data_IF_218226166946
#
_entry.id   IF_218226166946
#
_cell.length_a   1.000
_cell.length_b   1.000
_cell.length_c   1.000
_cell.angle_alpha   90.00
_cell.angle_beta   90.00
_cell.angle_gamma   90.00
#
_symmetry.space_group_name_H-M   'P 1'
#
loop_
_entity.id
_entity.type
_entity.pdbx_description
1 polymer ?
#
# COMPACT_ATOMS: atom_id res chain seq x y z
N UNK A 1 1.25 -21.23 10.57
CA UNK A 1 1.08 -20.68 9.19
C UNK A 1 0.51 -19.04 9.21
N UNK A 2 0.68 -18.33 9.14
CA UNK A 2 0.06 -16.59 8.99
C UNK A 2 0.00 -16.01 7.83
N UNK A 3 -1.72 -16.41 7.46
CA UNK A 3 -1.91 -15.56 6.43
C UNK A 3 -2.03 -14.03 6.55
N UNK A 4 -1.62 -13.34 5.62
CA UNK A 4 -2.24 -12.31 5.74
C UNK A 4 -3.16 -11.48 4.45
N UNK A 5 -3.70 -10.73 4.61
CA UNK A 5 -5.07 -10.27 3.69
C UNK A 5 -4.18 -8.60 3.10
N UNK A 6 -4.51 -8.60 2.01
CA UNK A 6 -4.06 -7.99 1.09
C UNK A 6 -4.80 -6.51 0.71
N UNK A 7 -4.63 -5.30 0.90
CA UNK A 7 -5.41 -3.99 0.67
C UNK A 7 -5.31 -3.87 -0.30
N UNK A 8 -4.97 -4.65 -1.37
CA UNK A 8 -5.55 -4.40 -2.92
C UNK A 8 -6.78 -4.67 -3.49
N UNK A 9 -7.67 -5.79 -2.23
CA UNK A 9 -9.13 -5.88 -2.27
C UNK A 9 -9.71 -5.41 -1.87
N UNK A 10 -9.70 -4.06 -1.46
CA UNK A 10 -10.98 -3.22 -0.82
C UNK A 10 -10.16 -1.73 -0.81
N UNK A 11 -9.17 -1.36 -1.13
CA UNK A 11 -8.48 0.27 -0.77
C UNK A 11 -9.46 0.61 -2.10
N UNK A 12 -9.77 0.78 -3.48
CA UNK A 12 -11.03 1.41 -4.27
C UNK A 12 -12.12 1.75 -3.41
N UNK A 13 -12.62 0.87 -2.77
CA UNK A 13 -14.13 1.20 -1.99
C UNK A 13 -13.89 2.31 -0.48
N UNK A 14 -12.57 2.21 -0.26
CA UNK A 14 -12.90 3.16 0.80
C UNK A 14 -12.23 4.16 0.54
N UNK A 15 -12.50 5.63 1.00
CA UNK A 15 -11.77 6.92 0.93
C UNK A 15 -10.91 7.08 2.26
N UNK A 16 -11.25 6.36 3.26
CA UNK A 16 -10.70 6.01 4.52
C UNK A 16 -9.91 4.70 5.12
N UNK A 17 -8.49 4.92 5.21
CA UNK A 17 -8.05 4.16 5.56
C UNK A 17 -8.20 3.48 6.96
N UNK A 18 -8.72 3.83 8.13
CA UNK A 18 -9.18 3.14 9.18
C UNK A 18 -10.82 2.63 8.83
N UNK A 19 -11.42 2.59 7.80
CA UNK A 19 -12.63 1.35 7.42
C UNK A 19 -12.27 0.41 6.76
N UNK A 20 -10.86 0.88 5.48
CA UNK A 20 -10.58 -0.30 5.17
C UNK A 20 -9.85 -1.45 5.94
N UNK A 21 -9.20 -0.77 6.59
CA UNK A 21 -8.57 -2.10 7.67
C UNK A 21 -9.49 -2.33 8.67
N UNK A 22 -10.39 -1.78 9.21
CA UNK A 22 -11.68 -2.62 9.89
C UNK A 22 -12.37 -3.36 9.32
N UNK A 23 -12.53 -3.48 7.92
CA UNK A 23 -13.34 -4.61 6.82
C UNK A 23 -12.55 -5.58 6.54
N UNK A 24 -11.26 -5.49 6.92
CA UNK A 24 -10.13 -6.82 7.04
C UNK A 24 -10.32 -7.73 8.20
N UNK A 25 -10.19 -7.08 8.99
CA UNK A 25 -10.35 -6.83 10.39
C UNK A 25 -11.71 -7.87 10.78
N UNK A 26 -12.88 -7.32 10.42
CA UNK A 26 -13.68 -8.06 10.66
C UNK A 26 -14.36 -9.42 9.44
N UNK A 27 -13.28 -9.77 8.67
CA UNK A 27 -13.32 -10.83 8.12
C UNK A 27 -12.37 -11.85 8.87
N UNK A 28 -11.81 -11.40 10.06
CA UNK A 28 -10.99 -12.25 11.06
C UNK A 28 -9.43 -11.98 10.51
N UNK A 29 -8.72 -11.60 9.91
CA UNK A 29 -7.77 -11.58 9.55
C UNK A 29 -7.18 -10.09 10.64
N UNK A 30 -5.53 -10.64 10.85
CA UNK A 30 -5.04 -9.95 11.84
C UNK A 30 -3.66 -9.38 11.24
N UNK A 31 -3.33 -10.13 9.93
CA UNK A 31 -1.94 -9.46 9.64
C UNK A 31 -2.53 -8.77 8.02
N UNK A 32 -1.94 -7.71 7.70
CA UNK A 32 -2.45 -7.09 6.68
C UNK A 32 -1.07 -6.90 5.67
N UNK A 33 -1.31 -7.04 4.07
CA UNK A 33 0.09 -6.04 3.42
C UNK A 33 -0.83 -5.01 2.98
N UNK A 34 -0.43 -3.58 2.92
CA UNK A 34 0.03 -2.57 2.63
C UNK A 34 -0.09 -2.86 0.77
N UNK A 35 -1.16 -3.18 0.16
CA UNK A 35 -0.49 -3.45 -1.10
C UNK A 35 -0.68 -2.15 -2.05
N UNK A 36 -0.52 -2.18 -3.59
CA UNK A 36 -0.83 -1.24 -4.30
C UNK A 36 -1.57 -0.49 -4.63
N UNK A 37 -2.08 0.78 -4.94
CA UNK A 37 -3.14 1.55 -5.09
C UNK A 37 -3.69 2.45 -3.66
N UNK A 38 -2.79 1.99 -2.34
CA UNK A 38 -2.68 2.85 -1.27
C UNK A 38 -2.61 4.86 -1.77
N UNK A 39 -3.31 5.39 -1.18
CA UNK A 39 -3.22 6.83 -1.87
C UNK A 39 -2.43 7.38 -0.45
N UNK A 40 -2.20 8.57 -0.23
CA UNK A 40 -1.58 9.29 0.56
C UNK A 40 -3.02 9.79 1.51
N UNK A 41 -3.84 9.90 0.88
CA UNK A 41 -5.35 9.83 1.81
C UNK A 41 -5.76 8.87 2.96
N UNK A 42 -5.49 8.00 2.61
CA UNK A 42 -5.31 6.56 3.38
C UNK A 42 -4.52 6.17 4.40
N UNK A 43 -3.41 6.82 4.11
CA UNK A 43 -2.33 7.06 5.75
C UNK A 43 -2.84 7.05 6.91
N UNK A 44 -3.23 8.42 7.04
CA UNK A 44 -3.79 9.30 8.48
C UNK A 44 -5.06 7.52 9.15
N UNK A 45 -5.68 7.46 8.36
CA UNK A 45 -6.69 6.31 8.75
C UNK A 45 -5.52 5.12 8.97
N UNK A 46 -5.05 4.41 8.43
CA UNK A 46 -4.27 3.10 8.51
C UNK A 46 -3.17 3.76 10.00
N UNK A 47 -2.91 4.87 10.08
CA UNK A 47 -2.14 5.49 11.44
C UNK A 47 -2.85 5.27 12.49
N UNK A 48 -3.97 5.61 12.60
CA UNK A 48 -5.19 5.85 13.39
C UNK A 48 -5.92 4.51 13.93
N UNK A 49 -5.67 3.34 12.42
CA UNK A 49 -6.32 1.98 12.96
C UNK A 49 -4.89 1.47 13.56
N UNK A 50 -4.05 1.83 13.66
CA UNK A 50 -2.86 1.12 14.30
C UNK A 50 -2.92 0.91 15.97
N UNK A 51 -3.35 2.70 16.54
CA UNK A 51 -4.11 2.57 17.81
C UNK A 51 -4.87 2.27 18.12
N UNK A 52 -5.71 1.62 17.56
CA UNK A 52 -7.03 1.30 18.55
C UNK A 52 -7.41 -0.21 17.90
N UNK A 53 -6.93 -1.03 16.94
CA UNK A 53 -7.05 -1.99 16.41
C UNK A 53 -5.90 -3.08 16.80
N UNK A 54 -6.51 -4.28 16.79
CA UNK A 54 -5.19 -5.28 17.25
C UNK A 54 -4.81 -5.81 15.72
N UNK A 55 -3.74 -5.62 14.92
CA UNK A 55 -3.27 -5.98 13.61
C UNK A 55 -1.76 -5.85 13.35
N UNK A 56 -1.31 -6.30 12.65
CA UNK A 56 0.27 -6.62 12.07
C UNK A 56 0.01 -5.87 10.13
N UNK A 57 1.25 -5.62 10.21
CA UNK A 57 1.21 -5.19 8.87
C UNK A 57 3.10 -6.07 8.53
N UNK A 58 2.37 -6.91 7.64
CA UNK A 58 2.88 -7.82 7.20
C UNK A 58 4.06 -7.83 6.17
N UNK A 59 3.71 -6.75 5.22
CA UNK A 59 4.70 -6.64 3.82
C UNK A 59 3.73 -5.45 3.57
N UNK A 60 4.81 -4.54 2.70
CA UNK A 60 4.44 -3.08 1.87
C UNK A 60 4.56 -3.41 0.85
N UNK A 61 3.29 -3.48 -0.50
CA UNK A 61 4.08 -3.60 -1.81
C UNK A 61 4.23 -1.96 -1.73
N UNK A 62 5.69 -1.77 -2.92
CA UNK A 62 6.25 -0.87 -3.82
C UNK A 62 5.02 0.05 -4.58
N UNK A 63 4.73 0.90 -5.05
CA UNK A 63 5.06 2.17 -3.99
C UNK A 63 3.90 2.65 -3.48
N UNK A 64 4.29 2.98 -2.11
CA UNK A 64 3.58 3.41 -1.06
C UNK A 64 4.35 4.34 -0.30
N UNK A 65 3.08 5.67 -0.15
CA UNK A 65 1.69 5.81 -0.70
C UNK A 65 1.80 5.59 -2.53
N UNK A 66 1.14 5.49 -2.90
CA UNK A 66 0.99 5.35 -4.72
C UNK A 66 1.47 6.90 -5.15
N UNK A 67 2.21 7.05 -5.99
CA UNK A 67 2.76 8.46 -6.29
C UNK A 67 1.30 8.93 -7.60
N UNK A 68 1.70 9.71 -7.63
CA UNK A 68 0.64 10.31 -8.79
C UNK A 68 1.00 10.01 -10.08
N UNK A 69 2.33 9.68 -10.36
CA UNK A 69 3.07 9.07 -12.04
C UNK A 69 2.37 7.78 -11.98
N UNK A 70 1.87 7.18 -11.58
CA UNK A 70 1.52 5.60 -11.27
C UNK A 70 -0.03 5.42 -11.56
N UNK A 71 -0.81 4.83 -12.44
CA UNK A 71 -2.10 4.69 -12.28
C UNK A 71 -2.06 3.54 -11.43
N UNK A 72 -3.28 2.83 -11.22
CA UNK A 72 -4.02 2.00 -9.99
C UNK A 72 -3.52 0.59 -10.56
N UNK A 73 -4.13 0.58 -12.28
CA UNK A 73 -3.92 -0.54 -12.79
C UNK A 73 -2.78 -1.26 -13.92
N UNK A 74 -1.77 -0.41 -13.32
CA UNK A 74 0.14 -0.47 -14.13
C UNK A 74 0.64 0.21 -12.90
N UNK A 75 0.85 -1.24 -12.01
CA UNK A 75 1.88 -1.04 -10.99
C UNK A 75 3.46 -1.06 -11.46
N UNK A 76 3.65 -1.50 -12.52
CA UNK A 76 5.25 -1.61 -13.53
C UNK A 76 5.31 -0.68 -13.69
N UNK A 77 5.05 0.58 -13.55
CA UNK A 77 5.48 1.36 -14.95
C UNK A 77 6.75 2.14 -14.72
N UNK A 78 7.29 2.11 -13.41
CA UNK A 78 8.83 2.07 -13.27
C UNK A 78 9.31 0.84 -12.81
N UNK A 79 10.14 0.45 -13.43
CA UNK A 79 10.99 -0.33 -13.23
C UNK A 79 12.80 -0.27 -13.27
N UNK A 80 13.37 -0.91 -12.12
CA UNK A 80 15.10 -0.95 -11.72
C UNK A 80 15.47 -1.18 -12.82
N UNK A 81 14.79 -2.11 -13.88
CA UNK A 81 15.78 -2.84 -14.92
C UNK A 81 15.28 -2.23 -16.52
N UNK A 82 14.56 -0.96 -16.08
CA UNK A 82 14.14 -0.23 -17.78
C UNK A 82 15.25 0.24 -18.08
N UNK A 83 14.74 -0.02 -19.34
CA UNK A 83 16.03 0.60 -20.46
C UNK A 83 16.18 2.40 -20.43
N UNK A 84 14.93 2.81 -20.11
CA UNK A 84 15.07 4.27 -20.00
C UNK A 84 16.14 4.91 -18.17
N UNK A 85 16.92 5.63 -18.46
CA UNK A 85 17.80 5.59 -17.67
C UNK A 85 16.62 6.50 -16.63
N UNK A 86 15.75 7.28 -16.70
CA UNK A 86 14.78 8.17 -16.06
C UNK A 86 14.06 7.26 -15.33
N UNK A 87 13.43 6.26 -16.10
CA UNK A 87 12.60 5.60 -15.37
C UNK A 87 13.07 4.98 -14.07
N UNK A 88 14.61 4.39 -14.26
CA UNK A 88 15.29 3.43 -13.30
C UNK A 88 15.12 4.46 -12.24
N UNK A 89 16.14 5.60 -12.32
CA UNK A 89 16.30 6.66 -11.23
C UNK A 89 14.65 7.41 -11.14
N UNK A 90 13.58 7.03 -11.60
CA UNK A 90 12.25 7.38 -10.62
C UNK A 90 11.92 6.17 -9.76
N UNK A 91 11.95 5.12 -10.58
CA UNK A 91 11.68 3.93 -9.35
C UNK A 91 12.84 4.10 -8.26
N UNK A 92 13.99 3.75 -8.07
CA UNK A 92 14.59 4.24 -7.32
C UNK A 92 14.35 5.55 -6.28
N UNK A 93 13.50 6.86 -6.86
CA UNK A 93 13.61 7.50 -6.05
C UNK A 93 12.20 7.35 -5.10
N UNK A 94 10.60 6.73 -5.93
CA UNK A 94 9.97 6.19 -5.88
C UNK A 94 10.01 4.91 -4.57
N UNK A 95 10.73 4.46 -4.38
CA UNK A 95 11.02 3.68 -3.66
C UNK A 95 11.78 4.08 -2.40
N UNK A 96 12.73 4.94 -2.33
CA UNK A 96 13.38 5.27 -1.16
C UNK A 96 11.92 5.78 -0.35
N UNK A 97 10.64 7.02 -1.17
CA UNK A 97 9.75 7.18 -0.56
C UNK A 97 9.19 6.40 0.37
N UNK A 98 8.35 5.22 -0.33
CA UNK A 98 8.16 3.42 0.27
C UNK A 98 8.87 3.41 1.52
N UNK A 99 10.17 3.38 1.88
CA UNK A 99 10.79 3.16 3.04
C UNK A 99 10.74 4.15 4.02
N UNK A 100 10.95 5.19 3.26
CA UNK A 100 11.11 6.73 4.51
C UNK A 100 9.52 6.54 5.48
#
# INVERSE_FOLDING_TARGET
>A
MKLAFSTCWNSRRHKNGSEMISEIINLGFRHIELSHGLRVSHLDGILAARKTEDFEISSVHNFLPMPVEIMTDAPDCYEFTSHRKQDRERAVRLTRQTID
#
